data_IF_867387375501
#
_entry.id   IF_867387375501
#
_cell.length_a   1.000
_cell.length_b   1.000
_cell.length_c   1.000
_cell.angle_alpha   90.00
_cell.angle_beta   90.00
_cell.angle_gamma   90.00
#
_symmetry.space_group_name_H-M   'P 1'
#
loop_
_entity.id
_entity.type
_entity.pdbx_description
1 polymer ?
#
# COMPACT_ATOMS: atom_id res chain seq x y z
N UNK A 1 -21.22 3.83 -6.17
CA UNK A 1 -19.51 3.56 -5.12
C UNK A 1 -19.94 2.46 -4.07
N UNK A 2 -18.90 1.18 -4.53
CA UNK A 2 -18.66 0.43 -4.00
C UNK A 2 -18.89 1.00 -2.52
N UNK A 3 -20.28 0.75 -1.21
CA UNK A 3 -20.00 0.89 -0.07
C UNK A 3 -19.60 -0.50 0.48
N UNK A 4 -19.36 -1.51 0.16
CA UNK A 4 -19.00 -3.14 0.50
C UNK A 4 -17.43 -2.63 1.58
N UNK A 5 -16.69 -1.38 0.82
CA UNK A 5 -15.62 -1.26 1.35
C UNK A 5 -15.37 -1.08 3.09
N UNK A 6 -16.21 -0.23 3.55
CA UNK A 6 -16.70 0.29 4.59
C UNK A 6 -18.18 -0.27 5.31
N UNK A 7 -18.76 -1.14 4.64
CA UNK A 7 -20.46 -1.86 5.19
C UNK A 7 -19.95 -3.24 5.79
N UNK A 8 -18.94 -4.18 5.32
CA UNK A 8 -18.99 -4.93 5.98
C UNK A 8 -17.85 -5.35 7.16
N UNK A 9 -17.30 -4.42 7.30
CA UNK A 9 -16.32 -4.89 9.01
C UNK A 9 -15.34 -5.57 8.31
N UNK A 10 -15.47 -6.10 6.71
CA UNK A 10 -14.05 -6.49 6.01
C UNK A 10 -12.93 -5.70 6.43
N UNK A 11 -12.04 -5.88 7.49
CA UNK A 11 -11.12 -5.36 7.44
C UNK A 11 -9.80 -5.85 6.03
N UNK A 12 -9.00 -5.04 5.27
CA UNK A 12 -8.09 -5.70 4.87
C UNK A 12 -7.00 -6.75 5.41
N UNK A 13 -6.90 -6.80 6.67
CA UNK A 13 -6.76 -7.62 7.89
C UNK A 13 -7.14 -8.86 7.57
N UNK A 14 -8.88 -8.85 7.97
CA UNK A 14 -9.78 -10.11 7.35
C UNK A 14 -9.66 -10.75 6.02
N UNK A 15 -9.79 -9.67 5.19
CA UNK A 15 -9.50 -10.42 3.45
C UNK A 15 -7.69 -11.10 3.24
N UNK A 16 -6.87 -10.42 4.18
CA UNK A 16 -5.77 -11.21 4.00
C UNK A 16 -5.68 -12.76 4.94
N UNK A 17 -6.39 -12.63 5.91
CA UNK A 17 -6.40 -13.94 6.79
C UNK A 17 -7.24 -14.72 6.10
N UNK A 18 -8.28 -14.49 5.75
CA UNK A 18 -9.19 -15.41 5.07
C UNK A 18 -8.59 -15.95 4.16
N UNK A 19 -7.74 -15.40 3.34
CA UNK A 19 -6.87 -15.91 2.11
C UNK A 19 -5.50 -16.77 2.48
N UNK A 20 -5.60 -16.55 3.94
CA UNK A 20 -4.24 -17.24 4.33
C UNK A 20 -2.99 -16.87 4.04
N UNK A 21 -2.92 -15.63 3.50
CA UNK A 21 -1.65 -15.27 3.29
C UNK A 21 -0.77 -14.54 4.32
N UNK A 22 -0.99 -14.93 5.73
CA UNK A 22 -0.29 -14.67 6.99
C UNK A 22 0.96 -16.38 6.52
N UNK A 23 -0.18 -17.28 6.36
CA UNK A 23 1.09 -18.53 6.58
C UNK A 23 1.63 -18.79 5.12
N UNK A 24 1.52 -18.36 4.00
CA UNK A 24 2.30 -18.50 3.11
C UNK A 24 3.65 -17.78 3.05
N UNK A 25 4.57 -18.97 2.44
CA UNK A 25 5.76 -17.91 2.55
C UNK A 25 6.10 -17.25 1.66
N UNK A 26 7.07 -16.12 1.09
CA UNK A 26 6.92 -14.72 0.78
C UNK A 26 6.84 -15.19 -0.91
N UNK A 27 7.64 -16.43 -1.22
CA UNK A 27 7.63 -16.94 -2.55
C UNK A 27 7.10 -17.31 -3.53
N UNK A 28 5.38 -17.97 -2.29
CA UNK A 28 4.41 -18.55 -3.10
C UNK A 28 3.95 -17.32 -2.92
N UNK A 29 3.63 -16.94 -1.58
CA UNK A 29 2.56 -15.89 -1.39
C UNK A 29 2.52 -14.95 -2.28
N UNK A 30 3.51 -14.26 -3.57
CA UNK A 30 3.33 -13.18 -4.83
C UNK A 30 2.87 -14.07 -5.56
N UNK A 31 2.72 -15.48 -6.29
CA UNK A 31 2.02 -16.17 -7.15
C UNK A 31 0.91 -16.70 -6.75
N UNK A 32 -0.01 -16.83 -5.72
CA UNK A 32 -0.96 -16.81 -5.26
C UNK A 32 -2.34 -16.02 -5.81
N UNK A 33 -3.55 -16.57 -5.98
CA UNK A 33 -4.22 -16.26 -6.51
C UNK A 33 -5.17 -15.29 -5.70
N UNK A 34 -4.90 -15.81 -3.97
CA UNK A 34 -5.07 -14.76 -2.91
C UNK A 34 -4.61 -13.68 -2.36
N UNK A 35 -3.32 -13.58 -2.94
CA UNK A 35 -2.41 -12.27 -2.98
C UNK A 35 -2.60 -11.43 -4.48
N UNK A 36 -2.80 -11.86 -5.98
CA UNK A 36 -3.89 -11.24 -6.45
C UNK A 36 -5.33 -10.87 -6.24
N UNK A 37 -6.02 -11.46 -5.70
CA UNK A 37 -7.27 -10.80 -5.30
C UNK A 37 -7.21 -9.80 -4.03
N UNK A 38 -6.33 -10.03 -3.24
CA UNK A 38 -5.87 -8.70 -2.65
C UNK A 38 -5.10 -7.47 -2.79
N UNK A 39 -4.58 -7.71 -3.81
CA UNK A 39 -3.93 -6.47 -4.86
C UNK A 39 -4.81 -5.98 -5.34
N UNK A 40 -6.25 -6.18 -5.93
CA UNK A 40 -6.99 -5.70 -6.28
C UNK A 40 -7.66 -5.05 -5.68
N UNK A 41 -7.81 -5.39 -4.48
CA UNK A 41 -9.08 -5.12 -2.97
C UNK A 41 -7.93 -3.79 -2.96
N UNK A 42 -6.93 -3.69 -2.93
CA UNK A 42 -5.84 -2.56 -2.02
C UNK A 42 -6.13 -1.45 -3.20
N UNK A 43 -5.90 -2.20 -4.92
CA UNK A 43 -6.16 -0.90 -6.02
C UNK A 43 -7.74 -0.20 -5.90
N UNK A 44 -8.74 -0.96 -5.47
CA UNK A 44 -9.94 0.00 -5.09
C UNK A 44 -10.00 0.83 -4.07
N UNK A 45 -9.36 0.24 -2.68
CA UNK A 45 -8.82 0.90 -1.53
C UNK A 45 -8.46 2.33 -1.81
N UNK A 46 -6.78 2.24 -2.66
CA UNK A 46 -6.47 3.41 -2.88
C UNK A 46 -6.94 4.18 -3.49
N UNK A 47 -7.47 4.16 -4.85
CA UNK A 47 -8.70 4.79 -5.79
C UNK A 47 -9.41 5.41 -4.91
N UNK A 48 -9.88 5.29 -3.88
CA UNK A 48 -11.36 6.10 -3.05
C UNK A 48 -10.20 6.80 -2.54
N UNK A 49 -9.09 6.57 -1.56
CA UNK A 49 -8.06 7.16 -0.89
C UNK A 49 -7.31 8.57 -1.75
N UNK A 50 -7.61 7.82 -2.82
CA UNK A 50 -6.91 9.26 -3.92
C UNK A 50 -7.72 10.16 -4.41
N UNK A 51 -9.13 9.90 -4.50
CA UNK A 51 -10.36 10.60 -4.48
C UNK A 51 -10.55 11.90 -2.97
N UNK A 52 -10.56 10.84 -2.16
CA UNK A 52 -10.94 11.71 -0.90
C UNK A 52 -9.61 12.64 -0.54
N UNK A 53 -8.35 12.35 -1.05
CA UNK A 53 -7.67 13.56 -0.84
C UNK A 53 -7.73 14.72 -1.50
N UNK A 54 -8.02 14.50 -2.65
CA UNK A 54 -8.30 15.55 -3.79
C UNK A 54 -10.16 16.60 -3.46
N UNK A 55 -10.72 15.45 -2.72
CA UNK A 55 -11.88 16.30 -2.55
C UNK A 55 -11.67 16.77 -1.01
N UNK A 56 -11.58 16.26 -0.41
CA UNK A 56 -11.34 16.58 1.51
C UNK A 56 -9.89 16.94 2.22
N UNK A 57 -9.14 16.63 1.11
CA UNK A 57 -7.39 17.08 1.57
C UNK A 57 -6.72 15.97 2.85
N UNK A 58 -7.49 15.36 2.63
CA UNK A 58 -6.71 13.97 3.68
C UNK A 58 -5.29 13.67 3.85
N UNK A 59 -4.83 14.68 4.81
CA UNK A 59 -3.50 15.42 5.30
C UNK A 59 -2.86 13.68 6.01
N UNK A 60 -3.79 12.36 6.36
CA UNK A 60 -3.09 11.45 7.22
C UNK A 60 -3.20 9.73 6.07
N UNK A 61 -2.75 10.26 5.31
CA UNK A 61 -2.37 8.80 4.04
C UNK A 61 -1.58 7.30 5.11
N UNK A 62 -1.11 8.39 5.95
CA UNK A 62 -0.11 7.37 6.48
C UNK A 62 -0.60 6.37 7.60
N UNK A 63 -1.44 6.70 8.32
CA UNK A 63 -2.58 6.05 8.96
C UNK A 63 -2.91 4.85 8.70
N UNK A 64 -3.09 4.74 7.27
CA UNK A 64 -3.71 3.82 6.90
C UNK A 64 -3.25 2.75 6.53
N UNK A 65 -1.93 2.77 6.71
CA UNK A 65 -1.27 1.64 6.48
C UNK A 65 0.35 1.42 7.63
N UNK A 66 -0.05 2.43 8.51
CA UNK A 66 1.07 2.14 10.07
C UNK A 66 1.40 1.00 10.23
N UNK A 67 0.10 0.37 10.39
CA UNK A 67 -0.51 -0.86 11.17
C UNK A 67 0.04 -1.97 10.35
N UNK A 68 -0.15 -2.26 9.07
CA UNK A 68 -0.40 -3.12 7.97
C UNK A 68 1.06 -3.60 8.22
N UNK A 69 1.05 -5.59 8.10
CA UNK A 69 2.43 -5.58 7.63
C UNK A 69 3.34 -5.74 6.59
N UNK A 70 4.63 -5.86 6.29
CA UNK A 70 5.22 -5.56 5.19
C UNK A 70 4.96 -6.15 3.85
N UNK A 71 4.44 -7.40 3.90
CA UNK A 71 3.50 -8.02 2.58
C UNK A 71 2.53 -7.27 2.27
N UNK A 72 1.87 -6.54 3.11
CA UNK A 72 0.35 -5.81 2.53
C UNK A 72 0.34 -4.72 2.25
N UNK A 73 1.74 -3.76 2.87
CA UNK A 73 1.82 -2.65 2.24
C UNK A 73 2.69 -2.65 0.93
N UNK A 74 3.28 -4.18 0.42
CA UNK A 74 4.07 -3.71 -0.39
C UNK A 74 2.80 -4.21 -1.46
N UNK A 75 1.96 -4.69 -1.45
CA UNK A 75 0.38 -5.12 -2.46
C UNK A 75 -0.11 -3.79 -2.82
N UNK A 76 0.08 -2.64 -1.70
CA UNK A 76 -0.40 -0.82 -2.07
C UNK A 76 1.00 -0.23 -3.01
N UNK A 77 2.28 -1.14 -2.66
CA UNK A 77 3.46 -0.40 -3.52
C UNK A 77 2.88 -0.94 -4.98
N UNK A 78 2.47 -2.22 -5.20
CA UNK A 78 2.20 -2.23 -6.75
C UNK A 78 1.70 -1.67 -7.09
N UNK A 79 0.22 -1.50 -6.10
CA UNK A 79 -0.88 -0.78 -6.94
C UNK A 79 -0.46 0.63 -7.21
N UNK A 80 0.42 1.70 -6.28
CA UNK A 80 0.42 2.80 -7.05
C UNK A 80 1.57 3.19 -7.65
N UNK A 81 2.35 2.20 -8.09
CA UNK A 81 3.19 1.74 -8.84
C UNK A 81 2.94 2.00 -10.51
N UNK A 82 1.67 0.61 -10.37
CA UNK A 82 1.06 0.50 -11.54
C UNK A 82 0.24 2.07 -11.87
N UNK A 83 -0.34 2.72 -10.97
CA UNK A 83 -1.25 3.65 -10.79
C UNK A 83 -0.47 5.02 -11.33
N UNK A 84 1.04 4.85 -11.25
CA UNK A 84 1.79 5.87 -11.31
C UNK A 84 1.78 6.93 -10.27
N UNK A 85 1.29 6.62 -9.46
CA UNK A 85 0.91 7.86 -8.19
C UNK A 85 2.31 8.46 -8.02
N UNK A 86 1.90 10.06 -7.74
CA UNK A 86 3.29 10.69 -7.67
C UNK A 86 3.79 10.20 -6.10
N UNK A 87 5.45 10.76 -6.03
CA UNK A 87 5.69 10.36 -5.09
C UNK A 87 5.90 10.61 -3.55
N UNK A 88 5.51 12.19 -3.78
CA UNK A 88 4.98 12.74 -3.01
C UNK A 88 3.73 12.05 -1.93
N UNK A 89 3.14 11.47 -2.79
CA UNK A 89 1.49 10.61 -2.32
C UNK A 89 2.49 9.58 -1.84
N UNK A 90 2.97 8.83 -2.16
CA UNK A 90 3.65 7.48 -1.99
C UNK A 90 4.26 7.68 -0.79
N UNK A 91 5.01 8.61 -0.46
CA UNK A 91 5.84 9.18 1.01
C UNK A 91 5.25 9.15 1.90
N UNK A 92 3.69 10.43 1.93
CA UNK A 92 2.97 10.43 2.66
C UNK A 92 1.95 9.01 3.32
N UNK A 93 1.83 8.49 2.30
CA UNK A 93 1.28 6.81 2.71
C UNK A 93 2.20 6.08 3.44
N UNK A 94 3.37 6.45 3.35
CA UNK A 94 4.43 5.71 4.21
C UNK A 94 5.13 6.14 5.08
N UNK A 95 4.88 7.44 5.25
CA UNK A 95 5.27 8.18 7.05
C UNK A 95 6.62 8.62 6.65
N UNK A 96 7.36 8.97 5.44
CA UNK A 96 8.28 9.56 5.52
C UNK A 96 8.52 10.47 4.27
N UNK A 97 7.33 11.35 4.14
CA UNK A 97 7.45 12.78 3.39
C UNK A 97 7.85 13.64 4.51
N UNK A 98 9.04 14.83 3.78
CA UNK A 98 9.63 15.56 4.99
C UNK A 98 10.80 14.96 5.98
N UNK A 99 10.49 13.30 5.79
CA UNK A 99 11.73 12.84 6.56
C UNK A 99 13.27 12.56 5.37
N UNK A 100 14.56 13.36 5.94
CA UNK A 100 15.69 13.42 5.44
C UNK A 100 15.93 12.07 5.00
N UNK A 101 16.97 11.67 3.63
CA UNK A 101 16.88 10.59 3.70
C UNK A 101 17.59 9.77 4.63
N UNK A 102 19.02 10.27 5.10
CA UNK A 102 19.81 10.28 6.39
C UNK A 102 18.98 9.56 7.32
N UNK A 103 17.87 10.23 7.83
CA UNK A 103 17.19 9.81 8.92
C UNK A 103 16.23 7.97 8.57
N UNK A 104 15.83 8.21 7.60
CA UNK A 104 15.39 7.00 7.41
C UNK A 104 16.01 6.15 6.29
N UNK A 105 16.85 6.23 5.95
CA UNK A 105 17.83 5.14 5.41
C UNK A 105 17.62 3.44 6.19
N UNK A 106 17.95 2.83 5.17
CA UNK A 106 17.77 1.47 5.67
C UNK A 106 16.27 1.16 6.64
N UNK A 107 15.77 1.88 6.95
CA UNK A 107 14.21 1.59 7.59
C UNK A 107 13.26 1.06 6.63
N UNK A 108 12.22 -0.19 7.28
CA UNK A 108 11.05 -0.88 6.29
C UNK A 108 10.91 0.21 5.29
N UNK A 109 9.61 1.46 6.02
CA UNK A 109 9.28 2.63 4.80
C UNK A 109 10.47 3.00 3.58
N UNK A 110 11.54 2.91 4.02
CA UNK A 110 12.70 3.45 3.23
C UNK A 110 12.70 2.42 1.87
N UNK A 111 12.80 0.88 2.30
CA UNK A 111 12.81 0.10 1.28
C UNK A 111 11.63 -0.39 0.35
N UNK A 112 10.48 -0.14 1.51
CA UNK A 112 9.50 -0.38 0.11
C UNK A 112 8.76 1.21 -1.07
N UNK A 113 9.53 2.12 -0.30
CA UNK A 113 9.77 3.34 -1.22
C UNK A 113 10.84 3.23 -2.51
N UNK A 114 11.84 2.91 -2.00
CA UNK A 114 12.58 2.23 -2.81
C UNK A 114 12.22 1.18 -4.33
N UNK A 115 11.73 0.06 -3.50
CA UNK A 115 10.53 -0.72 -4.15
C UNK A 115 9.58 0.09 -5.22
N UNK A 116 9.15 0.82 -5.00
CA UNK A 116 8.44 1.77 -5.96
C UNK A 116 9.01 2.68 -6.79
N UNK A 117 9.96 3.17 -6.46
CA UNK A 117 11.32 4.15 -7.45
C UNK A 117 11.21 2.86 -8.46
N UNK A 118 11.96 1.71 -8.25
CA UNK A 118 12.43 0.67 -8.99
C UNK A 118 11.12 0.36 -10.21
N UNK A 119 10.25 -0.22 -9.40
CA UNK A 119 8.81 -0.75 -10.46
C UNK A 119 8.42 0.49 -11.41
N UNK A 120 8.20 2.00 -11.27
CA UNK A 120 8.08 3.36 -11.91
C UNK A 120 9.01 3.13 -13.01
N UNK A 121 10.64 2.72 -12.76
CA UNK A 121 11.70 2.79 -13.49
C UNK A 121 12.30 3.76 -12.97
N UNK A 122 11.54 5.11 -12.04
CA UNK A 122 12.30 6.12 -11.97
C UNK A 122 13.43 6.28 -11.00
N UNK A 123 14.37 6.47 -11.47
CA UNK A 123 16.07 6.55 -10.70
C UNK A 123 15.99 7.79 -9.46
N UNK A 124 16.43 6.71 -8.28
CA UNK A 124 16.14 8.03 -7.00
C UNK A 124 16.88 9.27 -7.45
#
# INVERSE_FOLDING_TARGET
>A
MDQWIWRDGTTRKAVWEKYGLDKMPADELLKSDGFKSYVHLMAKYDDILWADRHENGLNSLWVHYQDDPDAQVYAAVLVWAKAKRPRSYVEKALGIYGVPYYERSGTRNSKLFNDFLRLTGRKK
#
